data_IF_333338961209
#
_entry.id   IF_333338961209
#
_cell.length_a   1.000
_cell.length_b   1.000
_cell.length_c   1.000
_cell.angle_alpha   90.00
_cell.angle_beta   90.00
_cell.angle_gamma   90.00
#
_symmetry.space_group_name_H-M   'P 1'
#
loop_
_entity.id
_entity.type
_entity.pdbx_description
1 polymer ?
#
# COMPACT_ATOMS: atom_id res chain seq x y z
N UNK A 1 -10.01 12.55 6.56
CA UNK A 1 -10.14 11.33 6.10
C UNK A 1 -10.95 11.54 5.19
N UNK A 2 -11.84 12.32 4.87
CA UNK A 2 -12.81 12.48 4.04
C UNK A 2 -12.85 12.57 2.76
N UNK A 3 -11.18 13.26 2.16
CA UNK A 3 -10.85 13.17 0.76
C UNK A 3 -10.43 11.68 0.18
N UNK A 4 -9.99 10.47 0.96
CA UNK A 4 -10.16 9.10 0.80
C UNK A 4 -11.33 8.52 0.46
N UNK A 5 -12.54 8.60 1.29
CA UNK A 5 -13.79 8.76 0.87
C UNK A 5 -14.46 8.71 -0.12
N UNK A 6 -14.28 9.81 -0.98
CA UNK A 6 -14.65 10.22 -1.85
C UNK A 6 -13.92 9.60 -2.71
N UNK A 7 -12.79 9.29 -3.22
CA UNK A 7 -12.53 8.16 -4.53
C UNK A 7 -12.81 6.87 -4.03
N UNK A 8 -13.42 6.51 -3.23
CA UNK A 8 -13.56 5.05 -2.83
C UNK A 8 -15.31 5.33 -3.46
N UNK A 9 -15.72 5.94 -2.99
CA UNK A 9 -17.36 6.45 -3.10
C UNK A 9 -17.72 6.57 -4.55
N UNK A 10 -16.57 6.87 -5.92
CA UNK A 10 -16.94 7.23 -7.26
C UNK A 10 -16.72 5.98 -7.87
N UNK A 11 -16.45 5.00 -7.45
CA UNK A 11 -16.24 3.24 -8.11
C UNK A 11 -17.24 2.74 -7.85
N UNK A 12 -18.41 3.23 -6.99
CA UNK A 12 -19.15 2.22 -6.92
C UNK A 12 -20.57 2.43 -7.84
N UNK A 13 -21.14 1.77 -8.77
CA UNK A 13 -22.35 1.81 -9.34
C UNK A 13 -21.88 1.29 -10.90
N UNK A 14 -20.77 2.11 -11.70
CA UNK A 14 -21.13 1.62 -13.06
C UNK A 14 -20.12 0.61 -13.61
N UNK A 15 -19.12 0.07 -12.74
CA UNK A 15 -18.23 -0.62 -13.74
C UNK A 15 -18.22 -2.16 -13.05
N UNK A 16 -19.28 -2.45 -12.90
CA UNK A 16 -19.36 -4.27 -11.59
C UNK A 16 -19.95 -5.15 -12.78
N UNK A 17 -19.83 -4.18 -14.30
CA UNK A 17 -20.75 -5.15 -15.41
C UNK A 17 -20.07 -5.24 -16.22
N UNK A 18 -18.74 -4.74 -16.51
CA UNK A 18 -17.60 -4.97 -18.14
C UNK A 18 -17.26 -6.38 -17.89
N UNK A 19 -17.84 -6.91 -17.95
CA UNK A 19 -17.80 -8.99 -18.21
C UNK A 19 -16.50 -9.18 -19.40
N UNK A 20 -15.71 -10.15 -18.89
CA UNK A 20 -14.91 -11.25 -19.72
C UNK A 20 -16.04 -11.80 -20.92
N UNK A 21 -14.68 -11.08 -22.22
CA UNK A 21 -15.44 -11.40 -23.68
C UNK A 21 -13.94 -11.26 -24.06
N UNK A 22 -13.24 -12.13 -24.54
CA UNK A 22 -13.72 -13.08 -25.69
C UNK A 22 -13.64 -12.02 -26.86
N UNK A 23 -12.69 -12.28 -27.86
CA UNK A 23 -12.72 -12.91 -29.35
C UNK A 23 -11.70 -12.40 -30.42
N UNK A 24 -11.04 -13.57 -30.81
CA UNK A 24 -9.69 -13.77 -31.84
C UNK A 24 -10.25 -13.08 -33.35
N UNK A 25 -9.84 -11.72 -33.76
CA UNK A 25 -9.73 -11.51 -35.27
C UNK A 25 -8.33 -11.32 -35.87
N UNK A 26 -7.57 -11.55 -36.30
CA UNK A 26 -6.58 -11.18 -37.11
C UNK A 26 -7.45 -10.90 -38.84
N UNK A 27 -6.78 -9.52 -38.95
CA UNK A 27 -6.91 -8.96 -40.51
C UNK A 27 -5.80 -7.69 -40.13
N UNK A 28 -4.77 -7.58 -41.01
CA UNK A 28 -4.11 -7.08 -42.06
C UNK A 28 -3.59 -5.54 -41.66
N UNK A 29 -2.27 -5.41 -41.88
CA UNK A 29 -1.74 -4.44 -42.53
C UNK A 29 -2.36 -2.89 -42.06
N UNK A 30 -1.09 -2.04 -41.46
CA UNK A 30 -0.47 -0.55 -41.48
C UNK A 30 0.47 -0.41 -40.88
N UNK A 31 1.54 0.21 -41.45
CA UNK A 31 2.61 0.84 -40.72
C UNK A 31 2.51 2.05 -40.26
N UNK A 32 1.91 2.13 -38.79
CA UNK A 32 1.88 3.35 -38.38
C UNK A 32 3.06 3.50 -36.74
N UNK A 33 3.70 4.39 -36.84
CA UNK A 33 4.91 4.40 -35.66
C UNK A 33 3.46 4.42 -34.62
N UNK A 34 4.36 2.93 -33.74
CA UNK A 34 3.38 2.54 -32.40
C UNK A 34 3.98 4.05 -31.31
N UNK A 35 3.44 4.99 -31.11
CA UNK A 35 3.58 5.55 -29.80
C UNK A 35 2.77 4.34 -28.81
N UNK A 36 4.04 3.90 -27.81
CA UNK A 36 3.76 2.87 -26.96
C UNK A 36 3.18 3.69 -25.84
N UNK A 37 2.12 4.16 -25.93
CA UNK A 37 1.44 4.45 -24.68
C UNK A 37 1.79 2.69 -23.76
N UNK A 38 2.20 2.50 -23.21
CA UNK A 38 2.49 1.60 -22.06
C UNK A 38 1.08 1.68 -20.46
N UNK A 39 0.32 0.96 -20.83
CA UNK A 39 -0.39 1.12 -20.14
C UNK A 39 -0.33 1.53 -18.70
N UNK A 40 -0.84 2.87 -17.83
CA UNK A 40 -0.56 2.58 -16.55
C UNK A 40 -0.73 1.14 -15.64
N UNK A 41 -1.92 0.48 -16.26
CA UNK A 41 -2.06 -0.97 -15.64
C UNK A 41 -0.48 -1.51 -14.71
N UNK A 42 0.24 -1.50 -15.59
CA UNK A 42 1.37 -2.34 -15.50
C UNK A 42 2.39 -1.39 -14.36
N UNK A 43 2.28 -0.21 -13.88
CA UNK A 43 2.56 0.23 -12.95
C UNK A 43 1.91 0.16 -12.19
N UNK A 44 0.71 0.50 -12.23
CA UNK A 44 -0.44 0.39 -11.19
C UNK A 44 0.12 -0.88 -10.13
N UNK A 45 -0.31 -2.14 -10.73
CA UNK A 45 -0.45 -3.58 -9.91
C UNK A 45 1.50 -3.38 -8.90
N UNK A 46 2.31 -3.07 -10.05
CA UNK A 46 3.67 -2.99 -9.33
C UNK A 46 3.54 -1.84 -7.73
N UNK A 47 2.77 -0.73 -8.01
CA UNK A 47 2.78 -0.41 -6.66
C UNK A 47 1.50 -0.55 -5.79
N UNK A 48 0.61 -1.51 -6.36
CA UNK A 48 -0.05 -1.85 -5.04
C UNK A 48 0.83 -3.49 -4.16
N UNK A 49 1.27 -3.99 -5.05
CA UNK A 49 2.37 -5.01 -4.38
C UNK A 49 3.35 -4.71 -3.80
N UNK A 50 4.22 -3.45 -3.98
CA UNK A 50 5.01 -2.73 -2.91
C UNK A 50 4.29 -2.21 -1.76
N UNK A 51 2.92 -1.73 -1.85
CA UNK A 51 2.17 -1.20 -0.56
C UNK A 51 2.02 -2.56 0.12
N UNK A 52 1.30 -3.25 -0.90
CA UNK A 52 0.81 -4.96 0.26
C UNK A 52 2.23 -5.62 1.21
N UNK A 53 3.56 -5.38 0.74
CA UNK A 53 4.56 -5.65 0.92
C UNK A 53 5.36 -5.04 2.28
N UNK A 54 5.03 -3.63 1.91
CA UNK A 54 5.33 -2.59 3.35
C UNK A 54 4.02 -2.86 4.52
N UNK A 55 3.23 -2.86 4.16
CA UNK A 55 2.01 -3.32 4.81
C UNK A 55 1.98 -4.72 5.33
N UNK A 56 2.58 -5.87 5.06
CA UNK A 56 2.66 -6.59 5.75
C UNK A 56 3.86 -6.84 6.50
N UNK A 57 4.92 -6.27 5.94
CA UNK A 57 5.94 -6.08 7.08
C UNK A 57 6.18 -4.82 8.40
N UNK A 58 5.07 -4.10 8.38
CA UNK A 58 4.34 -3.37 9.59
C UNK A 58 5.08 -3.57 10.64
N UNK A 59 6.15 -4.08 10.93
CA UNK A 59 6.37 -4.20 12.27
C UNK A 59 6.45 -3.06 13.51
N UNK A 60 6.22 -3.08 14.54
CA UNK A 60 6.01 -2.00 15.64
C UNK A 60 6.81 -2.50 16.65
N UNK A 61 7.45 -4.04 16.77
CA UNK A 61 8.60 -4.60 17.68
C UNK A 61 9.57 -3.06 17.84
N UNK A 62 9.56 -2.22 19.37
CA UNK A 62 10.94 -2.14 19.22
C UNK A 62 12.26 -2.67 19.96
N UNK A 63 12.99 -2.62 19.73
CA UNK A 63 14.50 -3.20 19.68
C UNK A 63 15.20 -3.49 21.25
N UNK A 64 14.96 -4.29 21.63
CA UNK A 64 15.92 -4.50 23.40
C UNK A 64 17.07 -3.78 23.18
N UNK A 65 17.18 -3.86 24.59
CA UNK A 65 18.89 -3.39 25.13
C UNK A 65 19.98 -4.52 24.34
N UNK A 66 21.03 -3.50 24.37
CA UNK A 66 22.04 -4.41 23.95
C UNK A 66 22.85 -5.32 24.92
N UNK A 67 23.07 -6.61 24.60
CA UNK A 67 23.39 -7.20 25.86
C UNK A 67 24.39 -7.20 26.28
N UNK A 68 25.03 -6.48 25.46
CA UNK A 68 26.74 -6.34 25.82
C UNK A 68 27.60 -4.99 26.75
N UNK A 69 25.96 -4.23 26.68
CA UNK A 69 26.78 -3.14 27.37
C UNK A 69 25.21 -2.75 28.69
N UNK A 70 25.73 -1.93 29.63
CA UNK A 70 24.77 -1.42 30.79
C UNK A 70 24.25 -0.03 30.52
N UNK A 71 24.63 0.08 29.20
CA UNK A 71 24.36 1.79 29.01
C UNK A 71 23.16 1.63 28.26
N UNK A 72 22.35 2.68 28.20
CA UNK A 72 20.99 2.58 27.56
C UNK A 72 21.37 2.82 25.87
N UNK A 73 21.10 1.49 24.99
CA UNK A 73 21.18 1.57 23.75
C UNK A 73 21.14 0.35 22.84
N UNK A 74 20.62 0.31 21.93
CA UNK A 74 20.03 -0.83 21.30
C UNK A 74 21.58 -1.37 20.06
N UNK A 75 22.05 -2.36 19.84
CA UNK A 75 22.63 -2.63 18.75
C UNK A 75 21.27 -3.85 17.01
N UNK A 76 20.41 -3.37 17.64
CA UNK A 76 19.59 -3.47 16.70
C UNK A 76 19.31 -4.67 16.27
N UNK A 77 19.58 -5.72 17.27
CA UNK A 77 19.28 -6.67 17.01
C UNK A 77 18.31 -7.93 18.12
N UNK A 78 17.79 -9.15 18.32
CA UNK A 78 17.30 -9.77 19.39
C UNK A 78 15.74 -9.30 19.07
N UNK A 79 15.27 -8.67 18.57
CA UNK A 79 13.70 -8.65 18.69
C UNK A 79 13.13 -9.36 17.63
N UNK A 80 11.90 -10.22 18.18
CA UNK A 80 10.87 -10.90 17.92
C UNK A 80 9.91 -10.41 16.80
N UNK A 81 10.43 -10.63 15.38
CA UNK A 81 9.53 -9.54 14.05
C UNK A 81 8.62 -10.77 13.93
N UNK A 82 7.12 -10.44 14.16
CA UNK A 82 5.68 -10.99 13.86
C UNK A 82 4.81 -10.19 13.28
N UNK A 83 4.38 -10.81 12.47
CA UNK A 83 3.35 -10.04 11.78
C UNK A 83 1.93 -9.14 12.43
N UNK A 84 1.87 -8.36 12.22
CA UNK A 84 0.86 -7.38 13.21
C UNK A 84 -0.12 -7.14 12.15
N UNK A 85 -1.63 -7.66 13.12
CA UNK A 85 -2.90 -6.37 12.70
C UNK A 85 -2.16 -5.25 12.11
N UNK A 86 -2.40 -4.69 10.93
CA UNK A 86 -2.27 -3.31 10.22
C UNK A 86 -2.96 -2.08 10.96
N UNK A 87 -4.45 -2.29 10.47
CA UNK A 87 -5.52 -1.73 10.56
C UNK A 87 -5.56 -1.48 12.34
N UNK A 88 -5.15 -2.57 13.18
CA UNK A 88 -5.11 -1.88 14.65
C UNK A 88 -3.81 -0.80 15.00
N UNK A 89 -2.49 -1.02 14.76
CA UNK A 89 -2.10 -0.45 14.18
C UNK A 89 -2.06 0.78 13.72
N UNK A 90 -3.03 1.21 12.14
CA UNK A 90 -3.44 2.48 12.67
C UNK A 90 -4.21 2.94 13.01
N UNK A 91 -5.39 2.44 13.51
CA UNK A 91 -6.47 3.19 14.32
C UNK A 91 -5.37 3.56 15.73
N UNK A 92 -4.55 2.84 16.06
CA UNK A 92 -3.83 3.00 17.57
C UNK A 92 -3.32 4.49 17.11
N UNK A 93 -2.30 4.53 16.07
CA UNK A 93 -1.75 5.93 15.76
C UNK A 93 -2.32 6.98 15.41
N UNK A 94 -3.56 6.93 15.06
CA UNK A 94 -4.52 7.70 14.25
C UNK A 94 -5.13 8.40 15.53
N UNK A 95 -5.69 8.00 16.59
CA UNK A 95 -5.86 8.23 18.05
C UNK A 95 -4.93 8.74 18.94
N UNK A 96 -3.64 9.01 18.51
CA UNK A 96 -2.81 9.87 19.15
C UNK A 96 -1.89 10.74 18.03
N UNK A 97 -2.61 10.83 17.41
CA UNK A 97 -1.96 12.01 16.43
C UNK A 97 -1.98 13.38 16.62
N UNK A 98 -0.50 14.11 16.97
CA UNK A 98 -0.43 15.45 17.26
C UNK A 98 -1.27 16.70 16.90
N UNK A 99 -1.27 16.40 15.51
CA UNK A 99 -1.51 17.76 14.68
C UNK A 99 -3.14 17.47 14.59
N UNK A 100 -4.02 17.06 15.14
CA UNK A 100 -5.53 16.78 15.30
C UNK A 100 -5.74 17.33 16.59
N UNK A 101 -4.82 17.69 17.76
CA UNK A 101 -5.24 18.40 19.06
C UNK A 101 -4.74 19.70 18.78
N UNK A 102 -4.23 20.49 17.68
CA UNK A 102 -3.35 21.50 17.31
C UNK A 102 -4.24 22.52 17.06
N UNK A 103 -5.95 22.26 17.12
CA UNK A 103 -6.69 23.11 16.05
C UNK A 103 -8.17 23.22 17.19
N UNK A 104 -7.69 23.41 18.75
CA UNK A 104 -8.90 23.62 19.61
C UNK A 104 -8.08 24.76 20.38
#
# INVERSE_FOLDING_TARGET
MSVYDDLAAAKSAADLNAHHSRDDTHSNEHPHEQVHVHSHDHVDHCFQYLRQSLLCCGDTALEGQDPRTDNPGTDGTGAVHICKDFDGILAWADSRRLVDAKHN
#
